data_IF_069043344383
#
_entry.id   IF_069043344383
#
_cell.length_a   1.000
_cell.length_b   1.000
_cell.length_c   1.000
_cell.angle_alpha   90.00
_cell.angle_beta   90.00
_cell.angle_gamma   90.00
#
_symmetry.space_group_name_H-M   'P 1'
#
loop_
_entity.id
_entity.type
_entity.pdbx_description
1 polymer ?
#
# COMPACT_ATOMS: atom_id res chain seq x y z
N UNK A 1 39.08 27.59 14.29
CA UNK A 1 37.60 26.59 14.40
C UNK A 1 36.88 27.57 13.50
N UNK A 2 37.47 27.09 12.42
CA UNK A 2 36.98 27.54 10.75
C UNK A 2 35.30 27.20 10.55
N UNK A 3 34.63 27.97 10.76
CA UNK A 3 32.56 28.13 10.20
C UNK A 3 33.22 27.52 8.89
N UNK A 4 33.36 26.41 8.44
CA UNK A 4 32.89 25.63 7.09
C UNK A 4 31.49 25.57 7.32
N UNK A 5 30.38 26.73 6.84
CA UNK A 5 29.24 27.17 6.50
C UNK A 5 29.37 26.42 4.91
N UNK A 6 29.29 25.42 4.35
CA UNK A 6 29.47 24.90 2.85
C UNK A 6 27.92 25.45 2.44
N UNK A 7 28.53 26.53 1.76
CA UNK A 7 27.56 27.25 0.75
C UNK A 7 26.59 26.29 0.09
N UNK A 8 25.35 25.57 0.31
CA UNK A 8 24.31 25.51 -0.60
C UNK A 8 24.33 25.42 -1.86
N UNK A 9 25.29 25.08 -2.85
CA UNK A 9 25.11 24.65 -4.56
C UNK A 9 23.22 24.65 -4.54
N UNK A 10 22.88 25.61 -5.51
CA UNK A 10 21.48 25.51 -6.11
C UNK A 10 21.17 24.24 -6.11
N UNK A 11 21.70 23.32 -6.98
CA UNK A 11 22.01 21.95 -7.15
C UNK A 11 21.42 20.71 -6.12
N UNK A 12 22.40 21.16 -5.08
CA UNK A 12 22.07 20.29 -3.66
C UNK A 12 20.82 20.35 -3.13
N UNK A 13 20.40 22.00 -2.88
CA UNK A 13 19.31 22.24 -2.57
C UNK A 13 17.75 21.57 -3.40
N UNK A 14 17.46 21.30 -4.34
CA UNK A 14 16.83 20.96 -5.76
C UNK A 14 17.02 19.44 -5.16
N UNK A 15 17.95 18.97 -5.01
CA UNK A 15 17.61 17.35 -4.78
C UNK A 15 17.50 17.17 -3.38
N UNK A 16 17.85 17.98 -2.64
CA UNK A 16 17.25 18.17 -0.94
C UNK A 16 15.33 18.09 -1.44
N UNK A 17 15.29 18.76 -1.82
CA UNK A 17 13.56 18.89 -1.88
C UNK A 17 12.58 18.18 -2.66
N UNK A 18 13.49 17.41 -3.94
CA UNK A 18 13.13 16.69 -4.42
C UNK A 18 12.82 15.10 -3.81
N UNK A 19 13.87 14.56 -2.71
CA UNK A 19 13.85 13.57 -1.88
C UNK A 19 12.81 13.70 -0.97
N UNK A 20 12.93 14.84 0.00
CA UNK A 20 11.90 15.41 0.58
C UNK A 20 10.33 15.32 0.23
N UNK A 21 10.29 15.48 -0.82
CA UNK A 21 8.59 15.54 -1.44
C UNK A 21 8.42 14.14 -1.99
N UNK A 22 9.66 12.97 -2.25
CA UNK A 22 9.23 11.85 -3.25
C UNK A 22 9.02 10.95 -1.31
N UNK A 23 9.72 11.02 -0.01
CA UNK A 23 9.39 10.98 1.07
C UNK A 23 8.28 11.21 1.55
N UNK A 24 7.84 11.85 1.45
CA UNK A 24 6.61 12.67 1.99
C UNK A 24 5.22 11.50 1.15
N UNK A 25 5.83 11.38 -0.26
CA UNK A 25 4.51 10.84 -0.92
C UNK A 25 4.27 9.11 -0.59
N UNK A 26 5.50 8.85 -0.33
CA UNK A 26 5.67 7.38 0.07
C UNK A 26 5.08 7.43 1.36
N UNK A 27 4.99 8.45 2.45
CA UNK A 27 4.39 8.53 3.79
C UNK A 27 3.03 8.14 3.86
N UNK A 28 1.96 9.36 2.70
CA UNK A 28 0.99 9.43 2.27
C UNK A 28 0.21 8.50 1.74
N UNK A 29 1.12 7.90 0.48
CA UNK A 29 0.83 6.43 -0.13
C UNK A 29 0.73 5.16 0.86
N UNK A 30 1.51 4.87 1.91
CA UNK A 30 1.72 4.00 2.91
C UNK A 30 -0.08 4.69 3.71
N UNK A 31 0.06 5.95 3.62
CA UNK A 31 -0.88 5.79 5.64
C UNK A 31 -2.34 5.98 4.45
N UNK A 32 -2.37 6.45 3.45
CA UNK A 32 -3.84 5.80 2.34
C UNK A 32 -3.76 3.84 3.01
N UNK A 33 -2.74 3.04 2.42
CA UNK A 33 -2.93 2.04 2.17
C UNK A 33 -3.54 1.40 3.62
N UNK A 34 -2.86 2.08 4.80
CA UNK A 34 -3.17 1.54 6.13
C UNK A 34 -4.63 2.31 6.47
N UNK A 35 -5.08 3.09 6.09
CA UNK A 35 -6.97 3.03 6.22
C UNK A 35 -7.77 2.20 5.37
N UNK A 36 -7.42 2.14 4.20
CA UNK A 36 -8.21 0.33 3.75
C UNK A 36 -7.44 -0.38 3.91
N UNK A 37 -6.33 -0.86 4.47
CA UNK A 37 -5.51 -2.22 4.73
C UNK A 37 -6.67 -3.25 4.39
N UNK A 38 -7.41 -3.58 4.80
CA UNK A 38 -8.27 -4.65 4.64
C UNK A 38 -9.16 -4.83 3.38
N UNK A 39 -9.05 -3.90 2.32
CA UNK A 39 -9.38 -4.15 0.96
C UNK A 39 -8.10 -4.14 0.29
N UNK A 40 -6.73 -3.91 0.86
CA UNK A 40 -5.11 -4.20 -0.09
C UNK A 40 -5.35 -5.91 0.50
N UNK A 41 -5.30 -6.36 1.65
CA UNK A 41 -5.33 -7.62 1.89
C UNK A 41 -6.57 -8.75 1.00
N UNK A 42 -7.40 -8.23 1.28
CA UNK A 42 -8.11 -9.03 0.08
C UNK A 42 -7.95 -9.20 -1.25
N UNK A 43 -7.73 -7.80 -2.10
CA UNK A 43 -6.71 -7.17 -3.13
C UNK A 43 -5.54 -8.68 -3.71
N UNK A 44 -4.66 -8.49 -2.51
CA UNK A 44 -3.70 -9.56 -2.92
C UNK A 44 -4.15 -10.52 -2.71
N UNK A 45 -5.14 -11.14 -1.93
CA UNK A 45 -6.16 -12.66 -1.89
C UNK A 45 -6.43 -13.21 -3.66
N UNK A 46 -7.13 -11.76 -4.01
CA UNK A 46 -8.28 -11.78 -4.99
C UNK A 46 -7.23 -12.73 -6.71
N UNK A 47 -5.73 -12.44 -6.35
CA UNK A 47 -4.91 -12.89 -7.27
C UNK A 47 -4.75 -14.26 -7.51
N UNK A 48 -5.25 -15.29 -6.05
CA UNK A 48 -5.06 -16.37 -6.00
C UNK A 48 -4.02 -17.01 -6.07
N UNK A 49 -3.07 -16.32 -5.83
CA UNK A 49 -1.70 -17.00 -5.59
C UNK A 49 -1.51 -17.57 -4.60
N UNK A 50 -1.90 -16.47 -3.30
CA UNK A 50 -1.71 -17.13 -1.70
C UNK A 50 -2.90 -17.18 -1.24
N UNK A 51 -3.13 -17.91 0.28
CA UNK A 51 -4.06 -17.69 0.90
C UNK A 51 -4.35 -16.52 1.49
N UNK A 52 -5.89 -16.25 2.11
CA UNK A 52 -5.80 -14.74 2.81
C UNK A 52 -4.92 -14.48 3.98
N UNK A 53 -4.24 -15.51 5.15
CA UNK A 53 -3.14 -15.12 5.99
C UNK A 53 -2.08 -14.92 5.66
N UNK A 54 -1.57 -15.28 4.58
CA UNK A 54 -0.43 -14.84 3.83
C UNK A 54 -0.87 -13.74 2.91
N UNK A 55 -1.69 -13.36 2.56
CA UNK A 55 -2.05 -12.11 1.91
C UNK A 55 -2.17 -10.86 3.01
N UNK A 56 -2.45 -11.21 4.08
CA UNK A 56 -2.73 -10.26 5.18
C UNK A 56 -1.30 -9.94 5.32
N UNK A 57 -0.57 -10.84 5.70
CA UNK A 57 1.15 -10.55 6.13
C UNK A 57 1.99 -9.82 5.27
N UNK A 58 1.46 -10.46 3.78
CA UNK A 58 2.24 -9.54 3.06
C UNK A 58 1.94 -8.29 2.62
N UNK A 59 0.16 -7.49 2.72
CA UNK A 59 -0.24 -6.31 2.65
C UNK A 59 1.00 -5.60 3.85
N UNK A 60 0.90 -5.49 4.75
CA UNK A 60 1.52 -5.19 5.81
C UNK A 60 3.00 -5.57 5.63
N UNK A 61 3.74 -6.24 4.82
CA UNK A 61 4.89 -6.15 4.93
C UNK A 61 5.18 -4.84 3.69
N UNK A 62 4.50 -5.00 2.59
CA UNK A 62 4.76 -4.03 1.80
C UNK A 62 3.83 -2.53 2.33
N UNK A 63 3.29 -2.15 3.27
CA UNK A 63 3.23 -1.08 3.99
C UNK A 63 4.37 -0.58 4.93
N UNK A 64 4.13 -1.53 5.43
CA UNK A 64 5.93 -1.26 6.41
C UNK A 64 7.01 -1.04 5.28
N UNK A 65 7.42 -1.30 4.73
CA UNK A 65 8.54 -1.07 3.77
C UNK A 65 8.23 0.15 3.07
N UNK A 66 7.22 0.43 2.46
CA UNK A 66 6.80 1.82 1.96
C UNK A 66 7.18 2.85 2.94
N UNK A 67 6.42 2.52 4.04
CA UNK A 67 6.23 3.96 5.29
C UNK A 67 7.97 3.97 5.70
N UNK A 68 8.54 2.67 6.06
CA UNK A 68 10.41 3.04 6.10
C UNK A 68 10.88 3.78 5.03
N UNK A 69 10.76 3.32 4.29
CA UNK A 69 11.30 4.04 2.62
C UNK A 69 11.10 5.50 2.44
N UNK A 70 9.76 5.89 2.91
CA UNK A 70 9.06 7.63 3.05
C UNK A 70 9.73 7.85 4.40
N UNK A 71 10.35 7.55 5.60
CA UNK A 71 10.76 7.50 6.57
C UNK A 71 12.50 8.03 6.31
N UNK A 72 13.10 7.55 5.99
CA UNK A 72 13.99 7.14 5.81
C UNK A 72 14.85 8.14 4.79
N UNK A 73 13.87 8.42 3.28
CA UNK A 73 13.94 9.18 2.07
C UNK A 73 14.63 10.91 2.90
N UNK A 74 12.96 11.05 4.00
CA UNK A 74 12.72 11.93 4.66
C UNK A 74 13.83 12.64 5.86
N UNK A 75 14.40 11.44 6.47
CA UNK A 75 15.74 11.42 7.51
C UNK A 75 17.19 11.86 6.69
N UNK A 76 16.96 11.73 5.70
CA UNK A 76 18.35 11.40 4.94
C UNK A 76 19.67 10.45 5.46
N UNK A 77 19.07 9.47 5.64
CA UNK A 77 20.20 8.26 6.73
C UNK A 77 20.59 7.18 5.58
N UNK A 78 21.51 6.80 5.32
CA UNK A 78 21.62 5.77 5.05
C UNK A 78 21.20 6.00 3.14
N UNK A 79 21.16 7.39 2.97
CA UNK A 79 21.43 7.61 1.26
C UNK A 79 21.29 6.89 0.16
N UNK A 80 22.72 6.43 -0.11
CA UNK A 80 22.65 5.24 -1.08
C UNK A 80 21.84 3.91 -1.01
N UNK A 81 21.84 3.57 0.14
CA UNK A 81 20.92 2.38 0.29
C UNK A 81 19.33 2.43 0.05
N UNK A 82 19.09 3.36 1.03
CA UNK A 82 17.63 3.97 0.62
C UNK A 82 17.49 4.39 -0.69
N UNK A 83 17.63 5.09 -1.73
CA UNK A 83 17.99 5.42 -3.30
C UNK A 83 18.04 3.77 -3.99
N UNK A 84 18.45 2.91 -3.60
CA UNK A 84 18.94 1.53 -4.24
C UNK A 84 17.48 0.85 -4.24
N UNK A 85 17.15 1.05 -2.70
CA UNK A 85 15.53 0.13 -2.17
C UNK A 85 14.53 0.99 -2.44
N UNK A 86 14.73 2.36 -3.01
CA UNK A 86 13.47 2.95 -3.62
C UNK A 86 13.82 2.46 -4.82
N UNK A 87 14.59 2.44 -5.53
CA UNK A 87 14.84 2.30 -7.27
C UNK A 87 13.90 0.84 -7.56
N UNK A 88 14.42 -0.12 -6.71
CA UNK A 88 14.30 -1.65 -6.83
C UNK A 88 12.81 -1.71 -6.62
N UNK A 89 12.83 -1.01 -5.57
CA UNK A 89 11.24 -1.11 -4.99
C UNK A 89 9.87 -0.18 -6.46
N UNK A 90 10.21 0.49 -6.66
CA UNK A 90 9.70 1.53 -8.05
C UNK A 90 9.56 0.60 -9.28
N UNK A 91 10.96 -0.47 -9.70
CA UNK A 91 11.30 -1.02 -10.81
C UNK A 91 9.46 -2.32 -10.92
N UNK A 92 9.98 -3.28 -9.33
CA UNK A 92 9.33 -3.90 -9.00
C UNK A 92 7.69 -3.69 -9.45
N UNK A 93 7.32 -2.57 -8.48
CA UNK A 93 5.79 -2.60 -9.06
C UNK A 93 5.87 -2.08 -10.06
N UNK A 94 6.33 -1.28 -10.78
CA UNK A 94 6.12 -0.96 -12.42
C UNK A 94 5.84 -2.09 -13.56
N UNK A 95 7.11 -3.47 -13.16
CA UNK A 95 6.75 -4.39 -13.71
C UNK A 95 5.44 -5.26 -13.16
N UNK A 96 4.75 -4.79 -12.03
CA UNK A 96 3.51 -5.57 -11.55
C UNK A 96 2.48 -4.77 -12.48
N UNK A 97 2.08 -3.69 -12.52
CA UNK A 97 1.83 -2.72 -13.02
C UNK A 97 1.51 -3.15 -14.78
N UNK A 98 2.61 -3.59 -15.50
CA UNK A 98 2.79 -3.46 -16.73
C UNK A 98 2.01 -5.17 -17.05
N UNK A 99 2.31 -6.00 -16.01
CA UNK A 99 1.57 -7.29 -16.20
C UNK A 99 0.12 -7.21 -15.85
N UNK A 100 -0.03 -6.71 -14.67
CA UNK A 100 -1.63 -6.53 -14.85
C UNK A 100 -2.29 -5.82 -15.76
N UNK A 101 -1.63 -4.69 -16.62
CA UNK A 101 -2.11 -4.32 -18.00
C UNK A 101 -2.29 -4.89 -19.22
N UNK A 102 -0.96 -6.05 -19.13
CA UNK A 102 -1.22 -7.06 -20.10
C UNK A 102 -2.11 -8.20 -19.73
N UNK A 103 -3.14 -8.22 -18.86
CA UNK A 103 -4.22 -9.27 -18.51
C UNK A 103 -5.32 -8.44 -18.70
N UNK A 104 -5.30 -6.87 -19.16
CA UNK A 104 -6.75 -6.15 -19.31
C UNK A 104 -7.15 -5.84 -18.40
N UNK A 105 -6.46 -6.13 -17.21
CA UNK A 105 -7.47 -5.56 -15.61
C UNK A 105 -7.23 -3.88 -15.68
N UNK A 106 -8.64 -3.52 -15.97
CA UNK A 106 -8.54 -1.84 -15.88
C UNK A 106 -8.85 -1.35 -14.72
N UNK A 107 -9.34 -2.31 -13.44
CA UNK A 107 -10.24 -1.70 -12.44
C UNK A 107 -8.83 -0.74 -10.95
N UNK A 108 -9.33 -0.35 -10.33
CA UNK A 108 -8.56 -0.01 -9.42
C UNK A 108 -6.90 -0.83 -8.70
N UNK A 109 -5.95 -0.51 -9.01
CA UNK A 109 -4.66 -1.23 -8.65
C UNK A 109 -4.32 -0.74 -7.25
N UNK A 110 -5.23 -0.48 -6.18
CA UNK A 110 -5.17 -0.39 -5.00
C UNK A 110 -3.77 0.08 -4.30
N UNK A 111 -3.06 1.06 -5.46
CA UNK A 111 -1.76 1.29 -5.22
C UNK A 111 -1.51 2.39 -4.02
N UNK A 112 -2.77 3.64 -4.23
CA UNK A 112 -2.92 4.62 -2.83
C UNK A 112 -3.82 4.07 -1.80
N UNK A 113 -5.13 2.94 -1.92
CA UNK A 113 -5.55 2.68 -0.62
C UNK A 113 -7.05 2.66 -1.75
N UNK A 114 -7.91 2.43 -1.26
CA UNK A 114 -9.66 3.09 -1.78
C UNK A 114 -10.05 4.50 -2.08
N UNK A 115 -9.09 5.52 -1.28
CA UNK A 115 -9.61 6.92 -1.40
C UNK A 115 -9.13 7.77 -2.98
N UNK A 116 -7.80 6.81 -3.58
CA UNK A 116 -7.73 7.05 -5.02
C UNK A 116 -7.87 6.12 -5.69
N UNK A 117 -8.84 6.09 -6.62
CA UNK A 117 -9.05 4.86 -7.54
C UNK A 117 -8.07 5.48 -8.18
N UNK A 118 -6.56 4.95 -8.98
CA UNK A 118 -5.73 5.19 -9.65
C UNK A 118 -6.16 3.42 -10.73
N UNK A 119 -6.41 3.93 -11.79
CA UNK A 119 -5.44 2.80 -13.30
C UNK A 119 -4.63 1.92 -13.39
N UNK A 120 -4.03 1.11 -13.10
CA UNK A 120 -2.93 0.58 -13.12
C UNK A 120 -1.55 1.40 -14.45
N UNK A 121 -2.51 2.49 -15.57
CA UNK A 121 -2.42 3.09 -16.20
C UNK A 121 -1.26 4.45 -15.68
N UNK A 122 -2.29 5.02 -14.87
CA UNK A 122 -2.01 6.49 -13.57
C UNK A 122 -1.19 5.88 -13.22
N UNK A 123 -1.33 4.85 -12.37
CA UNK A 123 -0.28 4.60 -11.51
C UNK A 123 1.22 4.26 -12.19
N UNK A 124 0.99 3.53 -13.36
CA UNK A 124 2.60 3.66 -13.98
C UNK A 124 3.12 5.21 -14.28
N UNK A 125 2.52 6.18 -14.68
CA UNK A 125 2.31 7.30 -14.96
C UNK A 125 3.23 8.25 -13.75
N UNK A 126 2.77 7.77 -12.10
CA UNK A 126 2.78 8.02 -11.20
C UNK A 126 4.52 7.28 -10.38
N UNK A 127 4.81 6.53 -11.11
CA UNK A 127 5.84 5.53 -10.86
C UNK A 127 7.11 6.18 -11.75
N UNK A 128 6.63 6.49 -12.36
CA UNK A 128 7.79 7.30 -13.52
C UNK A 128 7.86 8.86 -12.78
N UNK A 129 6.65 9.38 -12.22
CA UNK A 129 7.18 10.38 -11.67
C UNK A 129 7.83 10.33 -10.81
N UNK A 130 7.78 9.39 -10.21
CA UNK A 130 8.99 8.76 -8.89
C UNK A 130 9.89 8.63 -9.08
N UNK A 131 10.23 7.87 -10.16
CA UNK A 131 11.58 7.91 -10.77
C UNK A 131 12.30 8.99 -11.12
N UNK A 132 11.66 10.08 -11.70
CA UNK A 132 12.48 11.03 -11.75
C UNK A 132 12.46 12.36 -10.92
N UNK A 133 11.59 12.04 -9.62
CA UNK A 133 12.19 12.63 -8.59
C UNK A 133 13.68 11.95 -7.70
N UNK A 134 13.30 10.38 -7.67
CA UNK A 134 14.07 9.55 -7.29
C UNK A 134 15.84 10.15 -7.79
N UNK A 135 16.00 9.99 -8.97
CA UNK A 135 17.12 10.75 -9.48
C UNK A 135 17.31 12.21 -9.79
N UNK A 136 16.69 13.32 -9.37
CA UNK A 136 17.25 14.59 -9.33
C UNK A 136 17.51 14.69 -7.63
N UNK A 137 16.95 13.63 -6.73
CA UNK A 137 17.80 13.32 -5.67
C UNK A 137 18.95 13.07 -5.08
N UNK A 138 19.55 12.53 -6.14
CA UNK A 138 21.14 11.73 -6.15
C UNK A 138 21.84 12.91 -5.60
N UNK A 139 21.52 13.79 -6.00
CA UNK A 139 22.48 15.53 -5.91
C UNK A 139 21.99 15.96 -4.47
N UNK A 140 21.30 15.89 -3.72
CA UNK A 140 21.23 16.21 -2.08
C UNK A 140 21.93 16.02 -1.71
N UNK A 141 22.30 17.12 -0.49
CA UNK A 141 23.39 16.58 0.74
C UNK A 141 22.98 15.77 1.37
N UNK A 142 24.14 14.87 2.04
CA UNK A 142 24.32 14.07 3.20
C UNK A 142 24.88 14.50 4.35
N UNK A 143 23.51 14.46 5.13
CA UNK A 143 23.63 14.80 6.96
C UNK A 143 24.13 13.80 7.29
N UNK A 144 25.34 13.87 7.98
CA UNK A 144 26.29 13.79 9.26
C UNK A 144 25.30 13.10 10.25
N UNK A 145 24.26 12.81 11.23
CA UNK A 145 23.47 12.41 11.90
C UNK A 145 24.86 11.44 12.57
N UNK A 146 25.08 11.83 14.27
CA UNK A 146 25.63 10.58 15.02
C UNK A 146 24.19 9.49 15.51
N UNK A 147 25.40 8.58 15.33
CA UNK A 147 24.41 7.13 16.35
C UNK A 147 23.61 7.07 15.05
N UNK A 148 23.98 6.71 13.38
CA UNK A 148 23.18 6.84 12.32
C UNK A 148 22.24 5.19 12.50
N UNK A 149 22.98 4.64 12.99
CA UNK A 149 22.19 2.88 13.10
C UNK A 149 20.91 3.12 14.08
N UNK A 150 21.27 3.79 15.23
CA UNK A 150 19.83 3.41 16.47
C UNK A 150 18.87 4.56 15.55
N UNK A 151 18.81 5.43 14.97
CA UNK A 151 17.72 6.00 14.09
C UNK A 151 17.16 5.04 12.79
N UNK A 152 17.86 4.33 12.66
CA UNK A 152 17.30 3.47 11.29
C UNK A 152 16.74 2.44 11.54
N UNK A 153 17.23 1.47 13.18
CA UNK A 153 16.44 0.68 13.52
C UNK A 153 15.34 1.74 14.48
N UNK A 154 14.92 1.91 14.95
CA UNK A 154 13.76 3.00 15.36
C UNK A 154 13.06 3.20 13.98
N UNK A 155 13.44 3.70 13.29
CA UNK A 155 12.67 3.91 11.91
C UNK A 155 12.09 2.93 11.24
N UNK A 156 12.69 1.51 11.18
CA UNK A 156 12.77 0.30 10.97
C UNK A 156 11.52 -0.30 11.54
N UNK A 157 11.59 -0.61 12.87
CA UNK A 157 10.65 -0.95 14.25
C UNK A 157 9.66 -0.40 14.19
N UNK A 158 9.51 1.31 13.95
CA UNK A 158 8.21 1.94 14.39
C UNK A 158 7.26 2.06 12.42
N UNK A 159 7.93 1.28 11.90
CA UNK A 159 7.72 0.89 10.54
C UNK A 159 7.12 -0.11 10.28
N UNK A 160 7.57 -1.31 10.93
CA UNK A 160 6.99 -2.98 11.11
C UNK A 160 5.45 -2.86 12.05
N UNK A 161 6.42 -2.11 13.20
CA UNK A 161 4.59 -1.95 14.59
C UNK A 161 3.61 -1.66 13.53
N UNK A 162 3.62 -0.37 13.09
CA UNK A 162 2.48 -0.13 12.71
C UNK A 162 1.33 -0.73 11.42
N UNK A 163 1.41 -1.35 10.73
CA UNK A 163 0.71 -2.00 10.11
C UNK A 163 0.57 -2.97 11.00
N UNK A 164 0.92 -3.63 12.04
CA UNK A 164 0.11 -4.65 13.06
C UNK A 164 -0.60 -4.15 14.51
N UNK A 165 -0.71 -3.01 14.53
CA UNK A 165 -1.87 -2.32 15.20
C UNK A 165 -3.33 -2.98 15.11
N UNK A 166 -3.84 -2.92 13.64
CA UNK A 166 -4.90 -3.52 13.21
C UNK A 166 -4.64 -5.36 13.51
N UNK A 167 -5.83 -6.11 13.84
CA UNK A 167 -5.53 -7.42 13.21
C UNK A 167 -5.86 -8.31 12.20
N UNK A 168 -5.29 -8.38 11.02
CA UNK A 168 -5.16 -9.18 10.04
C UNK A 168 -7.10 -9.81 9.96
N UNK A 169 -7.26 -9.53 8.77
CA UNK A 169 -8.58 -10.36 8.28
C UNK A 169 -9.15 -11.63 8.35
N UNK A 170 -7.65 -12.06 8.09
CA UNK A 170 -7.58 -13.56 8.08
C UNK A 170 -7.85 -14.10 9.46
N UNK A 171 -7.24 -13.29 11.08
CA UNK A 171 -7.32 -13.86 12.12
C UNK A 171 -8.34 -13.21 12.68
N UNK A 172 -9.68 -12.28 12.53
CA UNK A 172 -10.29 -11.88 12.95
C UNK A 172 -11.36 -13.14 13.65
N UNK A 173 -12.27 -12.87 14.46
CA UNK A 173 -13.14 -13.73 14.93
C UNK A 173 -14.34 -13.35 13.69
N UNK A 174 -14.92 -14.05 12.62
CA UNK A 174 -16.43 -13.80 12.38
C UNK A 174 -16.99 -13.94 13.37
N UNK A 175 -17.52 -12.65 13.52
CA UNK A 175 -19.14 -11.93 13.92
C UNK A 175 -20.05 -12.88 13.32
N UNK A 176 -20.69 -13.39 14.01
CA UNK A 176 -21.83 -14.54 13.41
C UNK A 176 -22.59 -13.30 13.35
N UNK A 177 -22.80 -12.99 11.65
CA UNK A 177 -24.17 -12.12 11.15
C UNK A 177 -25.35 -12.97 11.78
N UNK A 178 -26.20 -12.02 13.00
CA UNK A 178 -27.32 -12.50 12.89
C UNK A 178 -28.04 -12.77 11.72
N UNK A 179 -28.64 -14.14 11.24
CA UNK A 179 -29.02 -14.46 10.01
C UNK A 179 -30.94 -13.78 10.31
N UNK A 180 -30.96 -13.01 9.81
CA UNK A 180 -32.59 -12.57 10.08
C UNK A 180 -33.79 -13.27 9.17
N UNK A 181 -34.06 -14.27 9.64
CA UNK A 181 -34.87 -15.46 8.82
C UNK A 181 -36.10 -14.64 8.18
N UNK A 182 -36.90 -13.81 9.20
CA UNK A 182 -37.63 -12.93 8.45
C UNK A 182 -37.77 -12.15 6.91
N UNK A 183 -36.31 -11.40 7.35
CA UNK A 183 -35.90 -10.56 6.27
C UNK A 183 -35.59 -11.56 4.99
N UNK A 184 -34.66 -12.74 5.69
CA UNK A 184 -34.40 -13.30 4.49
C UNK A 184 -35.82 -13.81 3.77
N UNK A 185 -36.95 -14.56 4.47
CA UNK A 185 -38.69 -15.16 3.64
C UNK A 185 -39.14 -13.97 2.84
N UNK A 186 -38.93 -12.80 3.51
CA UNK A 186 -39.18 -11.97 2.87
C UNK A 186 -38.33 -11.58 1.66
N UNK A 187 -37.10 -11.34 1.51
CA UNK A 187 -36.42 -11.61 0.15
C UNK A 187 -36.63 -12.65 -0.77
N UNK A 188 -36.84 -13.63 -0.59
CA UNK A 188 -37.38 -14.97 -1.40
C UNK A 188 -38.65 -15.03 -1.77
N UNK A 189 -39.32 -14.37 -1.26
CA UNK A 189 -40.83 -14.06 -1.99
C UNK A 189 -41.04 -13.01 -2.40
N UNK A 190 -40.02 -12.17 -3.06
CA UNK A 190 -40.63 -11.35 -3.94
C UNK A 190 -39.25 -11.75 -5.45
N UNK A 191 -38.90 -12.92 -5.42
CA UNK A 191 -38.23 -13.20 -6.90
C UNK A 191 -38.51 -15.26 -7.03
N UNK A 192 -39.27 -15.47 -7.27
CA UNK A 192 -40.14 -16.90 -7.16
C UNK A 192 -38.80 -17.31 -8.11
N UNK A 193 -37.92 -16.92 -8.64
CA UNK A 193 -36.86 -17.74 -9.31
C UNK A 193 -35.49 -18.28 -8.46
N UNK A 194 -35.69 -17.64 -7.50
CA UNK A 194 -35.08 -18.03 -6.48
C UNK A 194 -35.48 -18.81 -5.36
N UNK A 195 -36.61 -19.00 -5.16
CA UNK A 195 -37.23 -19.89 -4.60
C UNK A 195 -37.42 -21.44 -5.09
N UNK A 196 -37.60 -21.74 -6.07
CA UNK A 196 -37.21 -23.05 -7.07
C UNK A 196 -35.77 -23.61 -6.76
N UNK A 197 -34.95 -22.88 -6.48
CA UNK A 197 -32.95 -22.91 -6.21
C UNK A 197 -32.79 -23.52 -5.02
N UNK A 198 -33.59 -22.99 -3.89
CA UNK A 198 -33.72 -23.23 -2.74
C UNK A 198 -34.23 -24.59 -2.14
N UNK A 199 -35.09 -24.98 -3.22
CA UNK A 199 -35.85 -25.96 -2.27
C UNK A 199 -34.98 -27.56 -2.75
N UNK A 200 -34.19 -27.72 -3.67
CA UNK A 200 -32.86 -28.42 -3.91
C UNK A 200 -31.76 -28.45 -3.16
N UNK A 201 -31.79 -29.24 -2.66
CA UNK A 201 -30.36 -29.39 -1.76
C UNK A 201 -29.67 -28.68 -0.85
N UNK A 202 -28.94 -28.78 0.47
CA UNK A 202 -27.73 -27.68 0.97
C UNK A 202 -27.30 -26.96 0.19
N UNK A 203 -27.88 -25.82 -0.43
CA UNK A 203 -26.87 -24.44 -0.79
C UNK A 203 -26.57 -23.62 0.10
N UNK A 204 -25.35 -23.44 -0.21
CA UNK A 204 -24.64 -22.60 0.46
C UNK A 204 -24.88 -20.60 -0.09
N UNK A 205 -25.60 -20.04 1.06
CA UNK A 205 -25.70 -18.32 0.06
C UNK A 205 -24.80 -17.36 0.45
N UNK A 206 -24.00 -16.71 -0.30
CA UNK A 206 -22.80 -16.08 -0.19
C UNK A 206 -23.73 -14.62 -0.30
N UNK A 207 -24.35 -13.70 0.45
CA UNK A 207 -24.90 -12.79 0.35
C UNK A 207 -23.09 -11.44 0.64
N UNK A 208 -23.11 -10.75 -1.08
CA UNK A 208 -22.47 -10.08 -1.38
C UNK A 208 -23.18 -8.58 -0.92
N UNK A 209 -23.08 -7.58 -0.41
CA UNK A 209 -23.01 -6.21 -0.10
C UNK A 209 -22.57 -5.19 -1.27
N UNK A 210 -23.09 -4.89 -2.37
CA UNK A 210 -22.04 -3.88 -2.83
C UNK A 210 -23.04 -2.62 -2.56
N UNK A 211 -22.22 -2.18 -1.70
CA UNK A 211 -22.10 -0.32 -1.63
C UNK A 211 -21.72 -0.01 -2.83
N UNK A 212 -22.10 0.16 -3.89
CA UNK A 212 -21.32 0.95 -4.74
C UNK A 212 -22.11 2.67 -4.37
N UNK A 213 -21.06 3.16 -4.15
CA UNK A 213 -21.57 4.54 -3.66
C UNK A 213 -20.49 5.62 -4.39
#
# INVERSE_FOLDING_TARGET
MSDDVKRFTMSEKGGWICRLFLGLLFVLSAFLKFRSLESFEIYLFSFDVVNLTVASYLARLLLAFEFAIGLLLISTLWKRQVEIATLVSLLFFSIFLVYLLLKGEEGNCHCMGETFEFSPTESLLKNLLYLLLLFFSTKSLIWQVPQKGLWVAVIIAVSIITPFVKLPVGLRPMKPVGFNQSEFQKFLSKEDDLKNLFEQESSVICIFSVKCS
#
